data_IF_700841258667
#
_entry.id   IF_700841258667
#
_cell.length_a   1.000
_cell.length_b   1.000
_cell.length_c   1.000
_cell.angle_alpha   90.00
_cell.angle_beta   90.00
_cell.angle_gamma   90.00
#
_symmetry.space_group_name_H-M   'P 1'
#
loop_
_entity.id
_entity.type
_entity.pdbx_description
1 polymer ?
#
# COMPACT_ATOMS: atom_id res chain seq x y z
N UNK A 1 -31.73 -10.34 28.55
CA UNK A 1 -32.30 -9.17 29.11
C UNK A 1 -31.62 -7.77 28.91
N UNK A 2 -30.53 -7.92 29.81
CA UNK A 2 -29.36 -7.30 29.46
C UNK A 2 -28.57 -6.93 28.63
N UNK A 3 -28.30 -8.00 27.88
CA UNK A 3 -27.56 -7.89 26.04
C UNK A 3 -28.57 -6.75 25.49
N UNK A 4 -29.39 -7.10 25.43
CA UNK A 4 -30.37 -5.80 24.47
C UNK A 4 -30.47 -4.53 25.00
N UNK A 5 -30.25 -4.18 26.15
CA UNK A 5 -30.25 -2.70 26.67
C UNK A 5 -28.30 -2.22 26.43
N UNK A 6 -27.44 -2.98 26.52
CA UNK A 6 -26.24 -2.47 26.07
C UNK A 6 -26.28 -2.45 24.57
N UNK A 7 -26.73 -3.16 23.71
CA UNK A 7 -27.16 -2.67 22.03
C UNK A 7 -27.66 -1.66 22.10
N UNK A 8 -28.86 -1.44 22.32
CA UNK A 8 -29.43 -0.25 22.01
C UNK A 8 -28.85 0.95 22.72
N UNK A 9 -27.97 1.07 23.93
CA UNK A 9 -26.91 2.05 24.12
C UNK A 9 -25.84 2.23 23.11
N UNK A 10 -25.63 1.25 22.55
CA UNK A 10 -24.70 0.95 21.41
C UNK A 10 -25.10 2.20 20.38
N UNK A 11 -26.48 1.34 19.83
CA UNK A 11 -26.90 2.07 18.61
C UNK A 11 -27.20 3.28 19.07
N UNK A 12 -27.72 4.12 20.03
CA UNK A 12 -27.52 5.37 20.87
C UNK A 12 -26.78 6.53 20.54
N UNK A 13 -25.40 5.66 21.03
CA UNK A 13 -23.92 6.17 21.08
C UNK A 13 -23.46 6.35 20.01
N UNK A 14 -23.40 5.28 19.05
CA UNK A 14 -22.62 5.26 17.68
C UNK A 14 -23.70 5.19 16.26
N UNK A 15 -24.72 5.16 16.44
CA UNK A 15 -25.54 5.77 15.57
C UNK A 15 -25.65 4.83 14.17
N UNK A 16 -24.79 5.47 13.22
CA UNK A 16 -24.58 5.22 11.84
C UNK A 16 -23.29 4.73 11.63
N UNK A 17 -22.32 4.81 12.77
CA UNK A 17 -20.96 4.11 12.59
C UNK A 17 -20.51 2.59 12.78
N UNK A 18 -21.85 2.43 13.69
CA UNK A 18 -22.02 1.11 13.94
C UNK A 18 -23.00 0.25 13.21
N UNK A 19 -22.34 -0.79 12.80
CA UNK A 19 -23.59 -1.73 12.05
C UNK A 19 -23.51 -3.00 13.24
N UNK A 20 -24.68 -3.26 13.52
CA UNK A 20 -25.49 -4.49 14.09
C UNK A 20 -26.32 -5.62 13.61
N UNK A 21 -25.69 -6.52 13.29
CA UNK A 21 -26.31 -7.62 12.54
C UNK A 21 -26.49 -8.85 13.60
N UNK A 22 -27.94 -9.17 14.25
CA UNK A 22 -28.43 -9.91 14.72
C UNK A 22 -28.95 -11.12 13.96
N UNK A 23 -28.19 -12.63 14.05
CA UNK A 23 -28.56 -13.87 13.52
C UNK A 23 -29.22 -14.58 14.65
N UNK A 24 -29.76 -15.79 14.34
CA UNK A 24 -30.73 -16.38 15.10
C UNK A 24 -29.10 -16.93 16.81
N UNK A 25 -28.13 -16.68 16.27
CA UNK A 25 -27.31 -17.60 17.08
C UNK A 25 -26.15 -16.37 17.83
N UNK A 26 -26.42 -15.30 17.12
CA UNK A 26 -25.14 -14.61 17.45
C UNK A 26 -25.65 -13.52 16.87
N UNK A 27 -24.69 -12.40 17.70
CA UNK A 27 -24.81 -10.79 17.45
C UNK A 27 -23.43 -10.23 16.80
N UNK A 28 -23.38 -9.39 15.70
CA UNK A 28 -21.76 -9.45 14.91
C UNK A 28 -22.29 -7.59 15.04
N UNK A 29 -21.03 -7.12 15.75
CA UNK A 29 -20.95 -6.14 15.53
C UNK A 29 -19.78 -5.36 15.04
N UNK A 30 -20.10 -4.21 14.29
CA UNK A 30 -18.71 -3.93 13.41
C UNK A 30 -18.87 -2.27 13.32
N UNK A 31 -17.51 -1.84 13.51
CA UNK A 31 -17.44 -0.39 13.32
C UNK A 31 -16.07 -0.19 13.20
N UNK A 32 -15.39 1.27 12.32
CA UNK A 32 -14.38 1.34 11.75
C UNK A 32 -13.54 2.38 13.28
N UNK A 33 -12.93 2.01 14.15
CA UNK A 33 -12.71 3.01 14.76
C UNK A 33 -11.63 3.76 15.05
N UNK A 34 -11.75 5.05 15.26
CA UNK A 34 -10.89 6.07 14.68
C UNK A 34 -10.67 7.38 16.63
N UNK A 35 -9.62 8.05 16.79
CA UNK A 35 -9.10 8.96 17.85
C UNK A 35 -10.40 9.40 18.17
N UNK A 36 -10.87 10.25 18.94
CA UNK A 36 -12.27 11.31 19.39
C UNK A 36 -11.57 12.55 18.39
N UNK A 37 -10.45 12.93 19.00
CA UNK A 37 -10.01 14.01 18.92
C UNK A 37 -8.43 14.19 17.92
N UNK A 38 -9.25 14.31 16.73
CA UNK A 38 -7.60 14.32 15.84
C UNK A 38 -7.15 16.15 15.34
N UNK A 39 -6.09 16.04 15.89
CA UNK A 39 -5.19 17.27 15.26
C UNK A 39 -4.65 16.56 13.96
N UNK A 40 -4.98 16.00 13.12
CA UNK A 40 -4.45 15.15 12.63
C UNK A 40 -4.95 15.62 11.17
N UNK A 41 -4.45 15.57 9.96
CA UNK A 41 -5.21 15.78 9.16
C UNK A 41 -5.22 13.74 8.29
N UNK A 42 -4.86 13.26 8.99
CA UNK A 42 -5.12 11.82 9.06
C UNK A 42 -5.16 10.67 9.80
N UNK A 43 -6.08 10.91 10.97
CA UNK A 43 -5.76 9.89 12.44
C UNK A 43 -5.72 8.31 11.42
N UNK A 44 -5.28 7.66 12.80
CA UNK A 44 -4.71 6.08 12.51
C UNK A 44 -6.28 5.65 12.34
N UNK A 45 -6.97 4.00 11.69
CA UNK A 45 -7.90 3.80 12.18
C UNK A 45 -8.22 2.08 11.89
N UNK A 46 -8.68 1.19 13.38
CA UNK A 46 -8.96 -0.07 13.06
C UNK A 46 -10.32 -0.04 12.98
N UNK A 47 -10.57 -1.54 11.47
CA UNK A 47 -11.98 -2.02 12.25
C UNK A 47 -12.18 -3.00 12.76
N UNK A 48 -12.56 -2.93 13.92
CA UNK A 48 -13.60 -3.93 15.04
C UNK A 48 -14.72 -4.44 14.96
N UNK A 49 -14.28 -5.76 15.05
CA UNK A 49 -15.87 -6.93 14.60
C UNK A 49 -15.62 -7.62 16.35
N UNK A 50 -17.18 -7.48 16.89
CA UNK A 50 -17.11 -8.26 17.78
C UNK A 50 -18.22 -8.91 17.96
N UNK A 51 -18.13 -10.34 17.82
CA UNK A 51 -18.84 -11.69 18.02
C UNK A 51 -19.25 -11.99 18.97
N UNK A 52 -20.77 -11.62 19.51
CA UNK A 52 -21.41 -12.41 20.79
C UNK A 52 -22.83 -13.45 20.36
N UNK A 53 -22.81 -14.51 21.33
CA UNK A 53 -23.55 -15.31 21.03
C UNK A 53 -24.20 -15.29 22.35
N UNK A 54 -25.67 -16.34 22.26
CA UNK A 54 -26.36 -16.67 22.76
C UNK A 54 -26.34 -16.46 24.56
N UNK A 55 -24.96 -16.70 25.28
CA UNK A 55 -24.28 -16.76 26.56
C UNK A 55 -23.45 -15.83 26.89
N UNK A 56 -23.45 -14.38 26.39
CA UNK A 56 -22.70 -13.43 26.98
C UNK A 56 -23.72 -12.88 27.94
N UNK A 57 -23.30 -11.88 28.49
CA UNK A 57 -21.62 -11.89 29.42
C UNK A 57 -21.16 -12.95 29.82
N UNK A 58 -21.67 -14.03 30.25
CA UNK A 58 -21.05 -15.25 30.92
C UNK A 58 -20.27 -15.81 30.06
N UNK A 59 -20.04 -15.79 28.30
CA UNK A 59 -18.89 -16.36 27.87
C UNK A 59 -18.38 -14.90 27.46
N UNK A 60 -17.21 -14.75 27.44
CA UNK A 60 -16.37 -13.33 26.34
C UNK A 60 -16.82 -13.79 25.07
N UNK A 61 -16.87 -12.03 24.75
CA UNK A 61 -17.34 -12.02 23.13
C UNK A 61 -15.87 -11.98 22.38
N UNK A 62 -16.25 -12.52 20.86
CA UNK A 62 -14.88 -12.85 19.91
C UNK A 62 -14.59 -11.56 19.39
N UNK A 63 -13.54 -10.63 19.94
CA UNK A 63 -13.05 -9.74 19.44
C UNK A 63 -12.30 -10.02 18.59
N UNK A 64 -12.37 -8.89 16.38
CA UNK A 64 -10.94 -9.27 15.82
C UNK A 64 -10.97 -7.32 15.76
N UNK A 65 -9.46 -7.48 15.26
CA UNK A 65 -8.93 -6.47 15.03
C UNK A 65 -8.35 -6.49 13.86
N UNK A 66 -8.95 -6.45 12.48
CA UNK A 66 -8.50 -5.78 11.25
C UNK A 66 -8.47 -4.65 10.59
N UNK A 67 -7.60 -5.16 9.31
CA UNK A 67 -7.66 -3.70 8.30
C UNK A 67 -7.16 -2.63 9.25
N UNK A 68 -6.11 -2.25 9.99
CA UNK A 68 -5.55 -1.52 10.58
C UNK A 68 -4.72 -0.42 9.22
N UNK A 69 -4.80 0.77 9.64
CA UNK A 69 -4.65 2.01 8.58
C UNK A 69 -3.74 2.90 9.54
N UNK A 70 -2.52 3.20 9.43
CA UNK A 70 -2.11 3.73 9.52
C UNK A 70 -0.70 3.42 11.14
N UNK A 71 -1.33 2.39 11.60
CA UNK A 71 -1.02 1.54 12.55
C UNK A 71 0.28 0.36 12.02
N UNK A 72 1.60 0.44 12.72
CA UNK A 72 2.17 -0.82 12.22
C UNK A 72 1.61 -2.46 12.95
N UNK A 73 2.49 -3.39 12.49
CA UNK A 73 2.35 -4.53 12.78
C UNK A 73 2.55 -5.02 14.47
N UNK A 74 3.32 -3.98 14.95
CA UNK A 74 3.79 -4.33 16.27
C UNK A 74 2.59 -3.72 17.18
N UNK A 75 2.07 -2.51 16.28
CA UNK A 75 1.05 -1.53 17.61
C UNK A 75 -0.61 -2.64 18.09
N UNK A 76 -0.35 -3.22 16.36
CA UNK A 76 -1.91 -4.07 16.40
C UNK A 76 -1.26 -5.22 17.12
N UNK A 77 -0.36 -5.52 17.12
CA UNK A 77 -0.02 -7.02 18.19
C UNK A 77 0.04 -6.62 19.44
N UNK A 78 -0.05 -5.78 19.61
CA UNK A 78 0.51 -5.50 21.55
C UNK A 78 -1.34 -4.92 21.51
N UNK A 79 -1.76 -4.13 20.56
CA UNK A 79 -3.58 -3.78 20.79
C UNK A 79 -4.12 -5.13 21.04
N UNK A 80 -4.05 -5.79 20.15
CA UNK A 80 -4.77 -7.04 20.08
C UNK A 80 -4.61 -8.18 21.74
N UNK A 81 -3.00 -7.96 22.00
CA UNK A 81 -2.80 -8.63 23.19
C UNK A 81 -3.56 -7.85 24.55
N UNK A 82 -3.48 -6.70 24.56
CA UNK A 82 -4.33 -5.60 25.49
C UNK A 82 -5.77 -5.83 25.35
N UNK A 83 -6.25 -5.90 24.28
CA UNK A 83 -7.89 -6.44 24.03
C UNK A 83 -8.05 -7.86 24.52
N UNK A 84 -7.13 -8.98 24.27
CA UNK A 84 -7.67 -10.26 25.02
C UNK A 84 -7.56 -10.59 25.72
N UNK A 85 -6.70 -9.39 26.93
CA UNK A 85 -6.41 -9.32 28.26
C UNK A 85 -7.63 -8.98 29.05
N UNK A 86 -7.94 -7.63 28.43
CA UNK A 86 -8.95 -7.28 29.27
C UNK A 86 -10.51 -7.89 29.09
N UNK A 87 -10.81 -8.50 28.14
CA UNK A 87 -12.04 -9.16 27.77
C UNK A 87 -11.83 -10.58 28.55
N UNK A 88 -10.69 -11.23 28.39
CA UNK A 88 -10.28 -12.41 29.64
C UNK A 88 -10.83 -11.91 31.32
N UNK A 89 -10.34 -10.70 32.12
CA UNK A 89 -10.44 -10.18 33.02
C UNK A 89 -11.61 -9.87 33.22
N UNK A 90 -12.73 -9.30 32.25
CA UNK A 90 -14.19 -9.08 32.49
C UNK A 90 -15.38 -9.98 32.34
N UNK A 91 -15.10 -10.89 32.29
CA UNK A 91 -16.08 -11.97 32.28
C UNK A 91 -17.28 -11.87 33.24
N UNK A 92 -18.66 -12.01 32.82
CA UNK A 92 -19.83 -12.02 33.38
C UNK A 92 -20.38 -10.05 33.70
N UNK A 93 -19.43 -9.39 32.72
CA UNK A 93 -20.39 -7.98 32.34
C UNK A 93 -20.08 -7.56 31.12
N UNK A 94 -21.18 -6.63 30.97
CA UNK A 94 -21.58 -5.77 29.75
C UNK A 94 -20.53 -4.98 29.54
N UNK A 95 -19.44 -5.21 28.32
CA UNK A 95 -17.88 -4.78 28.06
C UNK A 95 -17.39 -3.96 26.57
N UNK A 96 -19.02 -4.34 25.70
CA UNK A 96 -19.61 -3.86 24.42
C UNK A 96 -18.70 -2.98 23.78
N UNK A 97 -19.03 -1.39 25.12
CA UNK A 97 -18.74 -0.25 24.88
C UNK A 97 -16.90 -0.08 25.33
N UNK A 98 -16.84 -1.05 25.93
CA UNK A 98 -15.12 -0.96 26.70
C UNK A 98 -14.49 -1.15 25.85
N UNK A 99 -14.15 -2.37 24.85
CA UNK A 99 -13.84 -3.06 24.34
C UNK A 99 -13.70 -1.50 23.20
N UNK A 100 -14.59 -0.62 22.53
CA UNK A 100 -14.60 -0.06 21.66
C UNK A 100 -13.64 1.70 21.34
N UNK A 101 -13.89 1.62 23.24
CA UNK A 101 -13.28 2.61 24.16
C UNK A 101 -11.87 2.66 24.34
N UNK A 102 -11.61 1.18 24.76
CA UNK A 102 -10.03 0.84 24.55
C UNK A 102 -8.90 0.81 23.86
N UNK A 103 -10.13 0.65 22.20
CA UNK A 103 -9.61 0.55 20.99
C UNK A 103 -8.99 1.96 20.21
N UNK A 104 -10.06 2.97 20.85
CA UNK A 104 -10.42 4.36 20.62
C UNK A 104 -8.74 5.02 21.34
N UNK A 105 -9.03 4.69 22.80
CA UNK A 105 -7.99 5.51 23.58
C UNK A 105 -6.49 4.69 23.42
N UNK A 106 -6.62 3.58 22.79
CA UNK A 106 -4.25 2.91 21.84
C UNK A 106 -4.62 3.62 20.67
N UNK A 107 -5.59 4.27 20.18
CA UNK A 107 -4.98 4.75 18.75
C UNK A 107 -4.95 6.35 19.30
N UNK A 108 -5.28 6.85 20.33
CA UNK A 108 -5.36 8.59 20.55
C UNK A 108 -4.39 8.52 21.39
N UNK A 109 -3.43 7.88 21.35
CA UNK A 109 -2.12 7.54 22.69
C UNK A 109 -0.98 7.65 21.59
N UNK A 110 -1.40 7.09 20.03
CA UNK A 110 -0.58 7.00 19.05
C UNK A 110 -0.07 8.07 18.52
N UNK A 111 1.09 8.12 18.43
CA UNK A 111 1.86 9.91 18.00
C UNK A 111 1.57 9.88 16.61
N UNK A 112 1.13 11.15 15.87
CA UNK A 112 0.88 11.90 15.16
C UNK A 112 1.41 11.91 13.47
N UNK A 113 1.62 10.84 13.60
CA UNK A 113 2.06 10.64 12.19
C UNK A 113 1.78 9.04 11.84
N UNK A 114 0.95 8.26 10.95
CA UNK A 114 0.93 6.90 10.58
C UNK A 114 2.37 6.12 10.41
N UNK A 115 2.37 5.10 11.76
CA UNK A 115 3.44 4.16 11.95
C UNK A 115 3.21 3.09 10.58
N UNK A 116 3.67 3.91 9.46
CA UNK A 116 3.50 2.76 7.99
C UNK A 116 4.25 3.10 7.64
N UNK A 117 4.70 2.84 6.04
CA UNK A 117 5.74 2.99 5.15
C UNK A 117 4.65 4.01 4.41
N UNK A 118 5.18 4.32 2.91
CA UNK A 118 4.23 5.32 1.91
C UNK A 118 4.28 4.47 0.94
N UNK A 119 3.25 4.03 0.28
CA UNK A 119 3.50 2.68 -0.29
C UNK A 119 4.21 3.07 -2.07
N UNK A 120 4.31 4.31 -2.14
CA UNK A 120 4.94 4.86 -3.47
C UNK A 120 6.41 4.68 -3.28
N UNK A 121 7.18 5.76 -2.41
CA UNK A 121 8.44 5.82 -2.00
C UNK A 121 9.18 4.54 -1.23
N UNK A 122 8.49 4.29 -0.46
CA UNK A 122 8.56 3.07 0.77
C UNK A 122 9.34 3.29 1.87
N UNK A 123 9.28 4.96 2.28
CA UNK A 123 9.88 5.79 3.08
C UNK A 123 8.75 5.78 4.33
N UNK A 124 9.17 5.33 5.24
CA UNK A 124 8.60 5.65 6.78
C UNK A 124 7.74 6.91 6.70
N UNK A 125 6.50 7.61 7.19
CA UNK A 125 5.89 8.60 7.28
C UNK A 125 6.79 9.13 8.52
N UNK A 126 7.13 10.58 8.69
CA UNK A 126 7.61 11.20 10.06
C UNK A 126 6.92 12.56 10.29
N UNK A 127 6.71 13.40 11.06
CA UNK A 127 5.95 14.59 11.91
C UNK A 127 6.29 15.74 10.88
N UNK A 128 7.69 15.55 10.32
CA UNK A 128 8.18 16.48 9.03
C UNK A 128 7.75 16.39 7.91
N UNK A 129 7.00 15.62 7.19
CA UNK A 129 6.32 15.67 6.47
C UNK A 129 5.25 15.24 6.00
N UNK A 130 4.43 16.24 5.12
CA UNK A 130 3.07 16.17 4.96
C UNK A 130 2.84 15.04 4.43
N UNK A 131 1.69 14.21 4.89
CA UNK A 131 0.92 12.79 4.64
C UNK A 131 -0.53 13.41 4.40
N UNK A 132 -1.18 12.92 3.19
CA UNK A 132 -2.60 12.41 3.11
C UNK A 132 -3.27 11.18 3.28
N UNK A 133 -4.40 11.41 3.88
CA UNK A 133 -5.36 10.15 4.04
C UNK A 133 -6.16 10.63 2.96
N UNK A 134 -6.69 9.35 2.04
CA UNK A 134 -7.86 9.08 1.48
C UNK A 134 -9.12 8.66 1.54
N UNK A 135 -9.54 9.40 1.09
CA UNK A 135 -11.65 8.50 1.83
C UNK A 135 -11.70 6.77 1.97
N UNK A 136 -10.46 6.09 0.76
CA UNK A 136 -10.44 4.99 1.06
C UNK A 136 -9.33 3.98 2.36
N UNK A 137 -9.23 5.00 3.05
CA UNK A 137 -7.96 5.17 4.60
C UNK A 137 -6.85 4.91 4.22
N UNK A 138 -6.26 5.12 3.04
CA UNK A 138 -5.07 4.58 2.73
C UNK A 138 -3.94 6.04 2.76
N UNK A 139 -2.80 5.85 3.37
CA UNK A 139 -2.15 7.18 3.68
C UNK A 139 -1.00 7.06 2.56
N UNK A 140 -0.16 8.57 1.97
CA UNK A 140 0.53 8.60 1.36
C UNK A 140 1.45 9.52 1.50
N UNK A 141 2.65 10.08 1.80
CA UNK A 141 3.28 11.27 1.47
C UNK A 141 2.57 12.11 0.22
N UNK A 142 2.33 13.19 0.84
CA UNK A 142 1.44 14.89 -0.05
C UNK A 142 2.30 14.86 -1.22
N UNK A 143 3.61 15.30 -1.49
CA UNK A 143 4.31 14.52 -2.72
C UNK A 143 4.40 13.67 -3.25
N UNK A 144 4.91 12.83 -2.59
CA UNK A 144 4.16 11.07 -3.79
C UNK A 144 3.02 10.98 -4.22
N UNK A 145 1.87 11.37 -3.65
CA UNK A 145 0.44 11.31 -4.31
C UNK A 145 0.19 12.41 -5.08
N UNK A 146 0.71 13.79 -5.14
CA UNK A 146 1.24 14.47 -5.67
C UNK A 146 1.82 14.45 -7.15
N UNK A 147 2.79 13.98 -7.35
CA UNK A 147 3.88 12.94 -8.35
C UNK A 147 2.90 12.04 -8.99
N UNK A 148 2.23 10.99 -7.97
CA UNK A 148 0.92 9.78 -8.46
C UNK A 148 -0.31 9.88 -9.37
N UNK A 149 -0.72 11.33 -8.73
CA UNK A 149 -1.87 11.85 -9.50
C UNK A 149 -1.13 12.60 -10.71
N UNK A 150 -0.63 13.10 -11.10
CA UNK A 150 -0.05 14.23 -12.21
C UNK A 150 0.45 13.02 -13.07
N UNK A 151 1.09 11.97 -13.05
CA UNK A 151 1.54 11.04 -13.43
C UNK A 151 0.39 10.01 -13.90
N UNK A 152 -0.42 10.06 -13.39
CA UNK A 152 -1.92 9.54 -13.66
C UNK A 152 -2.71 9.98 -14.68
N UNK A 153 -2.84 11.45 -14.42
CA UNK A 153 -3.58 12.23 -15.50
C UNK A 153 -2.67 12.34 -16.66
N UNK A 154 -1.10 12.37 -16.86
CA UNK A 154 -0.54 12.66 -17.93
C UNK A 154 -0.52 11.10 -19.13
N UNK A 155 -0.98 10.13 -18.60
CA UNK A 155 -0.68 8.74 -19.08
C UNK A 155 -2.39 8.72 -19.35
N UNK A 156 -3.21 9.18 -18.32
CA UNK A 156 -4.73 9.22 -19.48
C UNK A 156 -4.84 10.24 -20.56
N UNK A 157 -4.17 11.25 -20.58
CA UNK A 157 -4.09 12.23 -21.55
C UNK A 157 -3.07 11.68 -22.32
N UNK A 158 -2.30 10.60 -22.68
CA UNK A 158 -1.63 9.74 -23.97
C UNK A 158 -2.44 8.87 -24.21
N UNK A 159 -2.74 8.23 -23.54
CA UNK A 159 -3.84 7.35 -23.61
C UNK A 159 -5.48 7.91 -24.95
N UNK A 160 -5.54 8.82 -24.44
CA UNK A 160 -6.06 9.78 -25.09
C UNK A 160 -6.40 10.54 -26.37
N UNK A 161 -4.70 10.62 -26.66
CA UNK A 161 -4.06 11.30 -27.86
C UNK A 161 -3.77 10.49 -28.27
N UNK A 162 -3.65 8.80 -28.26
CA UNK A 162 -3.54 7.78 -29.24
C UNK A 162 -4.48 7.09 -29.72
N UNK A 163 -5.62 7.11 -28.93
CA UNK A 163 -6.82 6.71 -29.27
C UNK A 163 -7.87 7.34 -30.53
N UNK A 164 -8.43 7.57 -32.08
CA UNK A 164 -9.63 7.49 -32.24
C UNK A 164 -10.29 7.96 -31.77
N UNK A 165 -11.22 9.54 -32.02
CA UNK A 165 -11.80 10.69 -31.54
C UNK A 165 -13.61 9.80 -31.08
N UNK A 166 -13.37 8.48 -32.18
CA UNK A 166 -14.63 7.99 -32.01
C UNK A 166 -14.85 6.62 -30.62
N UNK A 167 -13.54 6.90 -30.79
CA UNK A 167 -13.25 5.36 -29.17
C UNK A 167 -13.08 6.31 -27.92
N UNK A 168 -12.28 7.76 -28.06
CA UNK A 168 -11.82 7.86 -26.51
C UNK A 168 -12.86 7.72 -25.20
N UNK A 169 -13.81 7.45 -25.32
CA UNK A 169 -15.06 7.01 -24.31
C UNK A 169 -14.75 5.61 -23.95
N UNK A 170 -13.79 4.94 -24.44
CA UNK A 170 -13.49 3.55 -23.72
C UNK A 170 -12.31 3.94 -23.06
N UNK A 171 -11.45 4.72 -22.85
CA UNK A 171 -10.28 5.20 -22.06
C UNK A 171 -10.85 5.46 -20.74
N UNK A 172 -10.15 4.73 -19.66
CA UNK A 172 -10.48 4.84 -18.06
C UNK A 172 -9.53 6.02 -17.56
N UNK A 173 -10.45 7.01 -17.70
CA UNK A 173 -10.25 8.29 -17.30
C UNK A 173 -10.44 8.95 -15.64
N UNK A 174 -10.30 7.36 -15.05
CA UNK A 174 -10.77 7.64 -13.71
C UNK A 174 -9.21 7.50 -12.91
N UNK A 175 -8.57 8.55 -11.93
CA UNK A 175 -7.43 8.20 -10.70
C UNK A 175 -8.23 6.99 -10.01
N UNK A 176 -7.25 6.32 -9.28
CA UNK A 176 -7.08 5.09 -8.58
C UNK A 176 -6.60 5.38 -7.56
N UNK A 177 -7.01 4.91 -6.37
CA UNK A 177 -6.24 4.87 -5.55
C UNK A 177 -5.04 3.74 -6.00
N UNK A 178 -3.47 3.87 -5.78
CA UNK A 178 -2.60 3.49 -5.56
C UNK A 178 -2.30 2.21 -5.06
N UNK A 179 -3.17 2.03 -3.70
CA UNK A 179 -3.35 0.90 -2.57
C UNK A 179 -4.41 -0.05 -3.32
N UNK A 180 -5.55 0.26 -3.03
CA UNK A 180 -6.47 -0.47 -3.50
C UNK A 180 -7.19 -0.27 -4.75
N UNK A 181 -6.95 0.81 -5.36
CA UNK A 181 -7.45 0.94 -6.33
C UNK A 181 -9.11 1.52 -6.90
N UNK A 182 -9.48 1.78 -5.30
CA UNK A 182 -10.88 2.61 -5.16
C UNK A 182 -10.54 3.98 -6.07
N UNK A 183 -12.02 4.36 -6.45
CA UNK A 183 -11.81 5.48 -7.43
C UNK A 183 -11.49 7.13 -6.15
N UNK A 184 -10.66 7.77 -6.56
CA UNK A 184 -10.31 9.16 -5.92
C UNK A 184 -11.00 10.06 -6.23
N UNK A 185 -11.68 10.36 -5.07
CA UNK A 185 -12.56 12.15 -4.95
C UNK A 185 -11.62 13.22 -5.78
N UNK A 186 -12.50 14.18 -6.57
CA UNK A 186 -11.55 15.29 -7.38
C UNK A 186 -11.55 16.27 -6.57
N UNK A 187 -11.87 16.47 -5.16
CA UNK A 187 -10.82 17.21 -4.30
C UNK A 187 -9.81 16.58 -3.92
N UNK A 188 -9.66 15.47 -3.72
CA UNK A 188 -8.23 14.80 -3.11
C UNK A 188 -7.31 14.87 -4.11
N UNK A 189 -7.86 14.71 -5.16
CA UNK A 189 -6.90 15.12 -6.64
C UNK A 189 -6.68 16.29 -6.76
N UNK A 190 -7.63 17.48 -6.48
CA UNK A 190 -7.10 18.64 -6.40
C UNK A 190 -6.00 19.41 -5.52
N UNK A 191 -5.76 18.42 -4.35
CA UNK A 191 -5.14 18.20 -3.24
C UNK A 191 -3.80 18.52 -3.74
N UNK A 192 -3.98 17.33 -4.26
CA UNK A 192 -1.74 17.49 -5.18
C UNK A 192 -1.51 18.39 -6.11
N UNK A 193 -2.70 19.36 -6.48
CA UNK A 193 -2.07 20.40 -6.99
C UNK A 193 -1.15 21.18 -6.44
N UNK A 194 -1.54 21.88 -5.67
CA UNK A 194 -0.69 22.78 -4.14
C UNK A 194 -0.15 22.30 -3.58
N UNK A 195 0.88 20.97 -4.33
CA UNK A 195 2.18 20.77 -3.79
C UNK A 195 3.29 21.80 -3.91
N UNK A 196 3.45 22.60 -3.66
CA UNK A 196 4.46 23.52 -4.09
C UNK A 196 5.90 22.83 -3.61
N UNK A 197 7.13 22.76 -4.12
CA UNK A 197 8.30 22.05 -3.52
C UNK A 197 8.69 21.04 -3.82
N UNK A 198 8.37 19.76 -5.36
CA UNK A 198 8.46 18.70 -5.52
C UNK A 198 10.03 18.60 -5.65
N UNK A 199 10.32 19.67 -6.71
CA UNK A 199 11.74 19.73 -7.11
C UNK A 199 12.81 19.45 -5.85
N UNK A 200 12.62 19.95 -4.61
CA UNK A 200 13.46 20.31 -3.21
C UNK A 200 13.45 19.06 -2.41
N UNK A 201 12.55 18.00 -2.44
CA UNK A 201 12.03 16.99 -2.18
C UNK A 201 13.26 15.50 -2.86
N UNK A 202 13.13 16.06 -4.30
CA UNK A 202 13.32 14.74 -5.05
C UNK A 202 14.87 14.98 -4.54
N UNK A 203 15.47 16.43 -4.65
CA UNK A 203 16.63 16.46 -4.16
C UNK A 203 17.21 16.21 -2.94
N UNK A 204 16.49 16.36 -2.10
CA UNK A 204 16.87 16.34 -0.96
C UNK A 204 17.16 14.38 -0.76
N UNK A 205 15.78 13.25 -1.36
CA UNK A 205 15.75 12.33 -1.12
C UNK A 205 17.04 11.61 -2.48
N UNK A 206 17.74 12.03 -3.05
CA UNK A 206 18.50 11.26 -4.26
C UNK A 206 18.87 10.42 -3.20
N UNK A 207 18.94 9.25 -3.09
CA UNK A 207 18.75 7.81 -2.84
C UNK A 207 20.72 7.59 -3.62
N UNK A 208 21.92 8.04 -2.66
CA UNK A 208 23.12 7.55 -2.80
C UNK A 208 23.21 6.25 -3.16
N UNK A 209 23.56 5.27 -4.42
CA UNK A 209 23.78 4.54 -4.28
C UNK A 209 25.11 3.77 -3.57
N UNK A 210 25.07 3.04 -3.10
CA UNK A 210 26.39 2.18 -2.27
C UNK A 210 27.01 1.38 -3.38
N UNK A 211 27.70 1.79 -4.41
CA UNK A 211 28.53 0.87 -5.25
C UNK A 211 29.14 -0.02 -4.85
N UNK A 212 29.96 0.00 -3.43
CA UNK A 212 30.97 -0.81 -2.67
C UNK A 212 30.24 -2.03 -2.17
N UNK A 213 29.16 -1.32 -1.51
CA UNK A 213 28.15 -2.42 -0.83
C UNK A 213 27.36 -3.37 -1.48
N UNK A 214 26.96 -3.04 -2.87
CA UNK A 214 26.47 -3.98 -4.11
C UNK A 214 27.73 -4.73 -4.63
N UNK A 215 28.38 -4.58 -4.80
CA UNK A 215 29.82 -5.23 -5.15
C UNK A 215 29.99 -6.29 -4.16
N UNK A 216 29.73 -6.13 -2.90
CA UNK A 216 30.23 -7.16 -1.88
C UNK A 216 29.05 -8.10 -1.92
N UNK A 217 27.55 -7.46 -2.10
CA UNK A 217 26.39 -8.61 -1.98
C UNK A 217 26.39 -9.44 -3.15
N UNK A 218 27.06 -8.44 -4.13
CA UNK A 218 27.38 -9.71 -5.47
C UNK A 218 28.27 -10.64 -5.54
N UNK A 219 29.40 -10.29 -4.86
CA UNK A 219 30.64 -11.44 -4.11
C UNK A 219 29.90 -12.67 -3.32
N UNK A 220 29.21 -11.92 -2.47
CA UNK A 220 28.37 -12.90 -1.18
C UNK A 220 27.73 -13.97 -2.08
N UNK A 221 26.67 -13.50 -3.14
CA UNK A 221 26.06 -14.09 -4.01
C UNK A 221 26.41 -15.16 -5.00
N UNK A 222 28.15 -14.62 -5.53
CA UNK A 222 28.62 -15.14 -6.50
C UNK A 222 29.30 -16.85 -6.03
N UNK A 223 29.20 -16.80 -4.30
CA UNK A 223 29.66 -18.03 -3.57
C UNK A 223 28.33 -18.85 -3.58
N UNK A 224 27.36 -18.38 -3.57
CA UNK A 224 25.78 -19.10 -3.25
C UNK A 224 25.78 -19.55 -4.54
N UNK A 225 25.78 -18.98 -5.86
CA UNK A 225 25.90 -19.40 -7.28
C UNK A 225 26.33 -20.28 -7.61
N UNK A 226 28.20 -20.57 -7.05
CA UNK A 226 28.56 -21.58 -7.53
C UNK A 226 28.08 -22.88 -6.86
N UNK A 227 27.36 -22.84 -5.42
CA UNK A 227 27.40 -24.17 -4.52
C UNK A 227 26.00 -23.94 -5.63
N UNK A 228 24.97 -23.29 -5.76
CA UNK A 228 23.93 -23.86 -6.37
C UNK A 228 24.46 -24.69 -7.80
N UNK A 229 25.16 -23.79 -8.83
CA UNK A 229 25.32 -25.07 -9.45
C UNK A 229 25.94 -26.24 -9.05
N UNK A 230 26.92 -26.27 -8.42
CA UNK A 230 27.77 -27.95 -8.35
C UNK A 230 26.59 -28.74 -7.67
N UNK A 231 25.97 -28.20 -7.28
CA UNK A 231 24.53 -29.01 -6.12
C UNK A 231 23.46 -29.13 -7.60
N UNK A 232 23.40 -28.76 -8.57
CA UNK A 232 22.50 -29.09 -9.97
C UNK A 232 20.77 -28.41 -9.28
N UNK A 233 21.54 -27.53 -8.28
CA UNK A 233 20.30 -26.28 -7.68
C UNK A 233 19.54 -25.18 -9.20
N UNK A 234 20.43 -25.10 -10.15
CA UNK A 234 20.39 -24.03 -11.08
C UNK A 234 19.38 -24.80 -12.38
N UNK A 235 18.31 -24.81 -12.45
CA UNK A 235 16.90 -24.88 -13.13
C UNK A 235 17.47 -24.70 -14.99
N UNK A 236 17.76 -25.50 -15.78
CA UNK A 236 18.24 -25.76 -16.94
C UNK A 236 16.38 -25.05 -18.16
N UNK A 237 16.07 -24.09 -18.13
CA UNK A 237 15.36 -23.52 -18.31
C UNK A 237 15.02 -24.75 -20.37
N UNK A 238 15.68 -25.17 -21.20
CA UNK A 238 15.67 -25.53 -22.66
C UNK A 238 15.61 -26.93 -21.64
N UNK A 239 16.25 -27.82 -20.79
CA UNK A 239 16.21 -29.05 -20.03
C UNK A 239 14.95 -29.29 -19.56
N UNK A 240 14.46 -28.11 -19.05
CA UNK A 240 12.61 -28.45 -18.08
C UNK A 240 11.95 -28.46 -19.05
N UNK A 241 11.89 -27.54 -20.29
CA UNK A 241 10.86 -27.34 -21.55
C UNK A 241 10.79 -28.98 -22.25
N UNK A 242 12.56 -29.33 -22.56
CA UNK A 242 12.26 -30.53 -22.98
C UNK A 242 12.06 -31.73 -21.78
N UNK A 243 11.37 -31.92 -20.47
CA UNK A 243 11.39 -33.08 -19.59
C UNK A 243 10.34 -33.61 -19.99
N UNK A 244 9.30 -33.25 -20.46
CA UNK A 244 8.04 -33.72 -21.09
C UNK A 244 7.98 -33.91 -22.76
N UNK A 245 8.88 -33.19 -23.15
CA UNK A 245 8.90 -34.03 -24.65
C UNK A 245 9.18 -35.16 -25.19
N UNK A 246 7.67 -35.73 -25.78
CA UNK A 246 7.94 -37.29 -25.89
C UNK A 246 7.90 -37.32 -27.64
N UNK A 247 9.52 -37.81 -27.78
CA UNK A 247 9.54 -37.86 -29.17
C UNK A 247 9.75 -39.48 -29.73
N UNK A 248 9.60 -39.46 -30.89
CA UNK A 248 9.73 -41.31 -31.62
C UNK A 248 10.22 -42.24 -30.96
N UNK A 249 11.23 -41.97 -30.01
CA UNK A 249 12.81 -42.70 -29.86
C UNK A 249 12.13 -43.12 -28.01
N UNK A 250 10.94 -42.54 -27.60
CA UNK A 250 10.44 -42.39 -26.35
C UNK A 250 10.05 -43.64 -26.16
N UNK A 251 10.78 -45.31 -26.22
CA UNK A 251 10.36 -46.32 -26.39
C UNK A 251 10.28 -46.90 -24.92
N UNK A 252 9.08 -46.72 -24.59
CA UNK A 252 8.14 -47.71 -23.26
C UNK A 252 8.22 -49.37 -23.58
N UNK A 253 9.87 -49.70 -23.28
CA UNK A 253 9.82 -50.85 -22.76
C UNK A 253 8.43 -51.79 -22.01
N UNK A 254 7.79 -51.90 -22.15
CA UNK A 254 6.98 -52.72 -21.32
C UNK A 254 7.74 -54.09 -20.53
N UNK A 255 7.70 -53.94 -19.30
CA UNK A 255 8.37 -55.39 -18.64
C UNK A 255 7.60 -56.94 -19.26
N UNK A 256 8.02 -57.21 -20.08
CA UNK A 256 7.54 -58.81 -19.72
C UNK A 256 7.68 -59.28 -18.38
N UNK A 257 6.63 -59.53 -17.78
CA UNK A 257 6.50 -59.77 -16.14
C UNK A 257 7.18 -61.86 -16.01
N UNK A 258 8.44 -61.71 -15.72
CA UNK A 258 8.67 -63.01 -15.20
C UNK A 258 7.78 -63.38 -13.93
N UNK A 259 7.42 -65.25 -13.89
CA UNK A 259 6.56 -65.11 -13.09
C UNK A 259 6.92 -64.74 -11.96
N UNK A 260 5.87 -64.97 -10.88
CA UNK A 260 5.64 -63.90 -9.51
C UNK A 260 6.80 -64.83 -8.38
N UNK A 261 8.09 -64.49 -8.06
CA UNK A 261 8.43 -65.11 -7.27
C UNK A 261 8.36 -63.84 -5.99
N UNK A 262 7.92 -64.67 -4.67
CA UNK A 262 7.94 -63.72 -3.41
C UNK A 262 8.76 -62.54 -2.88
N UNK A 263 8.52 -61.51 -3.04
CA UNK A 263 8.87 -60.26 -2.65
C UNK A 263 8.46 -60.17 -0.82
N UNK A 264 10.32 -59.63 -0.26
CA UNK A 264 9.59 -59.81 1.22
C UNK A 264 9.00 -58.15 2.00
N UNK A 265 8.35 -58.33 3.10
CA UNK A 265 7.98 -57.62 3.35
C UNK A 265 8.24 -55.69 3.73
N UNK A 266 9.94 -55.43 3.18
CA UNK A 266 10.14 -54.79 3.44
C UNK A 266 9.99 -53.94 2.65
N UNK A 267 9.57 -54.10 1.08
CA UNK A 267 9.56 -53.85 0.49
C UNK A 267 8.66 -53.22 -0.10
N UNK A 268 7.56 -53.39 0.27
CA UNK A 268 5.52 -52.44 -0.07
C UNK A 268 5.97 -51.79 1.10
N UNK A 269 6.69 -51.63 1.93
CA UNK A 269 6.36 -50.45 2.97
C UNK A 269 7.40 -48.85 2.49
N UNK A 270 8.28 -49.61 1.50
CA UNK A 270 8.45 -48.35 0.62
C UNK A 270 8.46 -47.96 -0.53
N UNK A 271 7.50 -48.90 -1.44
CA UNK A 271 6.37 -48.43 -2.36
C UNK A 271 5.35 -47.57 -1.77
N UNK A 272 4.67 -47.60 -0.48
CA UNK A 272 3.28 -47.05 0.14
C UNK A 272 3.89 -45.63 0.37
N UNK A 273 5.24 -45.70 1.05
CA UNK A 273 5.55 -44.05 1.24
C UNK A 273 6.03 -43.21 0.17
N UNK A 274 6.57 -43.97 -0.76
CA UNK A 274 6.92 -43.04 -2.36
C UNK A 274 5.61 -42.30 -2.67
N UNK A 275 4.21 -43.45 -2.86
CA UNK A 275 3.17 -43.36 -3.55
C UNK A 275 2.31 -42.00 -2.72
N UNK A 276 2.60 -41.80 -1.41
CA UNK A 276 2.04 -41.11 -0.67
C UNK A 276 2.50 -39.44 -0.41
N UNK A 277 4.33 -39.74 -0.66
CA UNK A 277 5.10 -38.42 -1.44
C UNK A 277 4.10 -37.85 -2.55
N UNK A 278 4.51 -38.84 -3.75
CA UNK A 278 3.73 -38.24 -5.07
C UNK A 278 2.18 -37.65 -5.10
N UNK A 279 1.27 -38.31 -4.01
CA UNK A 279 -0.13 -37.99 -4.10
C UNK A 279 0.20 -36.66 -3.54
N UNK A 280 1.02 -36.08 -2.38
CA UNK A 280 0.76 -34.91 -1.23
C UNK A 280 1.44 -33.62 -2.51
N UNK A 281 2.43 -34.21 -3.46
CA UNK A 281 2.70 -32.99 -4.59
C UNK A 281 1.56 -32.88 -5.22
N UNK A 282 1.11 -34.18 -5.84
CA UNK A 282 -0.79 -33.46 -7.03
C UNK A 282 -1.15 -32.80 -6.29
N UNK A 283 -1.57 -32.65 -5.27
CA UNK A 283 -2.49 -32.12 -4.31
C UNK A 283 -2.19 -30.41 -4.04
N UNK A 284 -0.78 -30.07 -3.86
CA UNK A 284 -0.05 -28.77 -4.14
C UNK A 284 -0.06 -28.07 -5.38
N UNK A 285 -0.08 -28.64 -6.19
CA UNK A 285 0.14 -28.31 -7.53
C UNK A 285 -1.37 -28.03 -8.14
N UNK A 286 -2.68 -28.14 -7.59
CA UNK A 286 -3.81 -28.09 -7.94
C UNK A 286 -4.30 -27.14 -7.47
N UNK A 287 -4.20 -26.25 -6.01
CA UNK A 287 -4.00 -25.05 -5.26
C UNK A 287 -3.44 -23.96 -6.05
N UNK A 288 -2.82 -23.86 -6.71
CA UNK A 288 -1.69 -22.94 -7.08
C UNK A 288 -2.68 -22.28 -8.68
N UNK A 289 -3.52 -22.69 -9.39
CA UNK A 289 -4.40 -21.93 -10.71
C UNK A 289 -5.36 -20.70 -10.31
N UNK A 290 -4.46 -19.47 -10.21
CA UNK A 290 -5.00 -18.46 -9.90
C UNK A 290 -5.72 -18.18 -12.03
N UNK A 291 -7.08 -18.12 -12.29
CA UNK A 291 -6.84 -18.08 -13.22
C UNK A 291 -6.45 -16.15 -14.35
N UNK A 292 -5.43 -16.65 -15.27
CA UNK A 292 -4.79 -15.79 -16.09
C UNK A 292 -6.24 -15.54 -16.96
N UNK A 293 -6.84 -14.31 -17.13
CA UNK A 293 -8.17 -13.30 -17.94
C UNK A 293 -6.76 -12.29 -18.69
N UNK A 294 -6.40 -12.11 -19.89
CA UNK A 294 -6.50 -13.29 -21.02
C UNK A 294 -6.20 -12.04 -21.95
N UNK A 295 -5.29 -12.17 -22.36
CA UNK A 295 -4.20 -11.36 -23.53
C UNK A 295 -4.46 -12.29 -25.33
N UNK A 296 -5.17 -11.48 -26.04
CA UNK A 296 -4.71 -11.73 -27.17
C UNK A 296 -5.14 -10.97 -28.54
N UNK A 297 -4.82 -10.14 -29.15
CA UNK A 297 -4.75 -9.84 -30.77
C UNK A 297 -3.26 -9.36 -31.10
N UNK A 298 -2.12 -10.27 -31.21
CA UNK A 298 -1.39 -10.06 -32.14
C UNK A 298 -1.76 -9.97 -33.68
N UNK A 299 -1.21 -9.46 -34.69
CA UNK A 299 -1.94 -9.20 -35.96
C UNK A 299 -0.44 -8.86 -36.69
N UNK A 300 0.00 -9.98 -36.82
CA UNK A 300 1.26 -9.81 -38.13
C UNK A 300 1.18 -8.80 -39.35
N UNK A 301 2.24 -8.18 -39.94
CA UNK A 301 2.62 -8.27 -40.84
C UNK A 301 3.64 -8.30 -41.04
N UNK A 302 4.18 -8.74 -41.85
CA UNK A 302 5.84 -8.58 -42.78
C UNK A 302 5.54 -7.26 -43.63
N UNK A 303 6.91 -6.64 -43.20
CA UNK A 303 7.80 -5.62 -44.47
C UNK A 303 9.16 -5.78 -44.02
N UNK A 304 9.70 -6.18 -45.14
CA UNK A 304 11.17 -6.32 -45.20
C UNK A 304 11.47 -4.72 -45.93
N UNK A 305 12.45 -4.17 -45.37
CA UNK A 305 12.99 -3.08 -45.78
C UNK A 305 14.43 -2.74 -45.01
N UNK A 306 15.67 -2.87 -45.96
CA UNK A 306 16.81 -2.29 -45.70
C UNK A 306 16.90 -1.03 -46.28
N UNK A 307 18.32 -0.75 -44.83
CA UNK A 307 18.69 0.28 -45.11
C UNK A 307 19.20 0.98 -44.16
N UNK A 308 20.35 0.88 -43.72
CA UNK A 308 21.56 1.64 -43.42
C UNK A 308 21.67 3.17 -42.80
N UNK A 309 22.78 3.05 -41.79
CA UNK A 309 23.17 4.41 -41.40
C UNK A 309 24.06 5.14 -42.35
N UNK A 310 23.32 6.82 -42.27
CA UNK A 310 24.66 7.74 -42.17
C UNK A 310 24.21 9.04 -41.26
N UNK A 311 24.70 9.80 -40.78
CA UNK A 311 25.37 11.03 -40.93
C UNK A 311 24.55 12.37 -40.63
N UNK A 312 24.99 12.68 -39.13
CA UNK A 312 24.38 14.19 -39.13
C UNK A 312 25.06 15.23 -39.93
N UNK A 313 24.48 16.99 -40.32
CA UNK A 313 25.70 17.33 -40.00
C UNK A 313 24.84 18.77 -38.93
N UNK A 314 25.93 19.02 -38.56
CA UNK A 314 25.47 20.56 -37.73
C UNK A 314 25.65 21.77 -38.99
N UNK A 315 25.26 22.87 -38.36
CA UNK A 315 25.92 24.03 -38.42
C UNK A 315 25.10 25.35 -38.71
N UNK A 316 25.32 26.32 -37.55
CA UNK A 316 25.27 28.19 -37.74
C UNK A 316 23.82 28.84 -37.32
N UNK A 317 23.90 29.06 -36.30
CA UNK A 317 24.26 30.11 -35.75
C UNK A 317 23.60 31.62 -36.47
N UNK A 318 22.81 32.31 -35.42
CA UNK A 318 22.73 34.00 -35.10
C UNK A 318 22.20 34.82 -36.43
N UNK A 319 21.08 35.63 -36.28
CA UNK A 319 21.22 37.50 -36.46
C UNK A 319 19.76 37.69 -36.10
N UNK A 320 20.30 39.25 -35.13
CA UNK A 320 19.09 39.36 -34.34
C UNK A 320 18.05 40.31 -34.75
N UNK A 321 17.35 41.25 -34.09
CA UNK A 321 16.31 41.93 -33.80
C UNK A 321 15.84 42.72 -35.26
N UNK A 322 14.42 42.82 -35.08
CA UNK A 322 14.01 44.32 -34.86
C UNK A 322 12.43 44.24 -34.50
N UNK A 323 11.93 45.61 -33.76
CA UNK A 323 10.45 45.50 -33.10
C UNK A 323 9.84 46.27 -34.44
N UNK A 324 8.68 46.79 -34.08
CA UNK A 324 7.68 47.74 -34.05
C UNK A 324 6.56 47.54 -34.90
N UNK A 325 5.24 47.85 -34.74
CA UNK A 325 4.64 48.45 -33.69
C UNK A 325 2.78 48.42 -34.03
N UNK A 326 2.24 48.95 -33.74
CA UNK A 326 0.83 49.54 -33.64
C UNK A 326 -0.25 48.05 -33.59
N UNK A 327 -1.54 48.55 -33.55
CA UNK A 327 -2.62 49.54 -32.50
C UNK A 327 -3.59 48.80 -32.22
N UNK A 328 -3.98 49.42 -31.19
CA UNK A 328 -4.99 49.88 -30.60
C UNK A 328 -6.63 49.62 -31.11
N UNK A 329 -7.54 49.77 -29.59
CA UNK A 329 -9.08 49.46 -30.26
C UNK A 329 -9.99 49.08 -28.65
N UNK A 330 -10.22 49.92 -28.05
CA UNK A 330 -10.89 50.26 -27.41
C UNK A 330 -12.09 49.47 -26.98
N UNK A 331 -12.34 48.82 -25.65
CA UNK A 331 -13.16 49.74 -24.26
C UNK A 331 -14.76 49.52 -24.47
N UNK A 332 -15.96 49.15 -23.51
CA UNK A 332 -16.48 49.62 -22.67
C UNK A 332 -17.05 48.43 -21.68
N UNK A 333 -17.08 48.48 -20.63
CA UNK A 333 -17.83 49.30 -19.42
C UNK A 333 -19.10 48.58 -19.30
N UNK A 334 -19.79 47.89 -17.81
CA UNK A 334 -19.80 48.75 -16.84
C UNK A 334 -19.50 47.89 -15.74
N UNK A 335 -19.20 47.76 -14.50
CA UNK A 335 -19.23 48.78 -13.26
C UNK A 335 -20.56 48.81 -12.39
N UNK A 336 -19.95 48.11 -11.14
CA UNK A 336 -20.88 49.50 -10.03
C UNK A 336 -19.79 48.22 -8.80
N UNK A 337 -19.23 49.30 -7.94
CA UNK A 337 -19.16 49.95 -7.16
C UNK A 337 -19.86 49.37 -5.71
N UNK A 338 -18.65 49.28 -4.80
CA UNK A 338 -18.79 50.51 -3.76
C UNK A 338 -17.33 50.39 -2.87
N UNK A 339 -17.19 51.89 -2.11
CA UNK A 339 -15.81 51.75 -1.06
C UNK A 339 -16.43 51.48 0.54
N UNK A 340 -15.26 51.06 1.37
CA UNK A 340 -14.48 51.78 2.26
C UNK A 340 -13.52 50.95 3.04
N UNK A 341 -12.49 51.24 3.38
CA UNK A 341 -11.74 52.57 3.57
C UNK A 341 -11.08 52.04 4.87
N UNK A 342 -10.09 52.53 4.93
CA UNK A 342 -8.96 52.58 6.27
C UNK A 342 -8.85 52.40 7.39
N UNK A 343 -7.26 51.94 8.19
CA UNK A 343 -6.55 51.21 8.55
C UNK A 343 -6.44 50.91 10.15
N UNK A 344 -6.37 49.97 10.75
CA UNK A 344 -5.51 50.61 12.21
C UNK A 344 -4.19 49.45 12.53
N UNK A 345 -3.06 49.75 13.06
CA UNK A 345 -2.13 49.49 14.12
C UNK A 345 -1.51 48.42 13.96
N UNK A 346 -0.41 48.13 13.57
CA UNK A 346 1.18 47.46 14.63
C UNK A 346 0.85 47.60 16.10
N UNK A 347 0.85 46.61 16.70
CA UNK A 347 1.80 46.21 18.10
C UNK A 347 2.37 45.03 17.93
N UNK A 348 3.84 45.78 18.09
CA UNK A 348 4.98 44.51 18.47
C UNK A 348 4.43 44.32 20.33
N UNK A 349 4.89 43.34 20.39
CA UNK A 349 4.99 42.66 21.73
C UNK A 349 6.41 41.77 21.45
N UNK A 350 8.13 42.08 21.69
CA UNK A 350 9.25 41.74 22.49
C UNK A 350 8.20 40.98 23.86
N UNK A 351 8.84 39.57 23.87
CA UNK A 351 9.58 39.20 25.18
C UNK A 351 9.87 37.63 24.83
N UNK A 352 11.31 38.20 25.18
CA UNK A 352 12.69 36.66 25.36
C UNK A 352 13.83 37.87 25.44
N UNK A 353 14.46 37.25 26.62
CA UNK A 353 15.50 37.70 27.47
C UNK A 353 15.95 37.79 28.65
N UNK A 354 15.78 36.65 29.26
CA UNK A 354 16.59 35.86 30.84
C UNK A 354 17.34 34.79 30.26
N UNK A 355 18.30 34.86 30.10
CA UNK A 355 19.52 33.80 30.20
C UNK A 355 19.72 33.93 31.26
N UNK A 356 19.98 32.75 32.04
CA UNK A 356 20.43 32.47 33.13
C UNK A 356 21.61 31.43 33.33
N UNK A 357 22.69 32.13 33.42
CA UNK A 357 24.44 30.87 32.98
C UNK A 357 24.07 30.62 34.66
N UNK A 358 24.42 29.08 34.45
CA UNK A 358 24.95 28.40 36.04
C UNK A 358 26.09 27.46 35.44
N UNK A 359 27.30 28.28 36.43
CA UNK A 359 28.66 27.46 36.38
C UNK A 359 28.85 26.59 36.30
N UNK A 360 29.81 25.46 35.67
CA UNK A 360 30.36 24.41 36.72
C UNK A 360 31.82 25.08 38.06
N UNK A 361 31.90 24.21 38.57
CA UNK A 361 32.61 24.01 39.56
C UNK A 361 33.59 22.93 39.47
N UNK A 362 35.14 22.74 38.75
CA UNK A 362 36.05 22.25 38.38
C UNK A 362 36.57 21.94 39.98
N UNK A 363 37.16 21.10 40.26
CA UNK A 363 37.98 19.88 41.06
C UNK A 363 38.01 20.55 42.53
N UNK A 364 38.34 19.68 43.28
CA UNK A 364 39.17 18.77 44.33
C UNK A 364 38.66 17.73 45.20
N UNK A 365 39.87 16.56 45.10
CA UNK A 365 40.39 15.88 46.27
C UNK A 365 38.84 14.98 46.78
N UNK A 366 38.82 13.81 46.76
CA UNK A 366 39.25 12.35 47.68
C UNK A 366 38.77 11.43 46.93
#
# INVERSE_FOLDING_TARGET
VEDDSELEALESIFGDDLSIVKREDRVLLEMNVHPLESALHSPPTIRVTIEIGCNYPAVSPKVRLWQPRGVDEKNVNELNRQVDVFVSNNLDMPILYDIFRKVQEYLEDMQGCPDAVCPICLNDFTSQQPSIRTHCDHYVHRPCFATYVNYSRNEIQRELAEWPDDMKHKVDQVIRCPMCREVLEDEECAEANSCEGWERYQAMNMYEFDWNKWRETLRKWDVLLERQRVNGGLIDLDEERHRFLITDDTVLVRPVNPAPVAMDEQTERRSEVNEMIANTMRSYRRRNRRPLRGGMRDRGMLREGVGEASKLPEACEHVTSSSCMSGAGRSRGDAVRSHKGVPYRERSNKVAGAVEVLQQPKTSCS
#
